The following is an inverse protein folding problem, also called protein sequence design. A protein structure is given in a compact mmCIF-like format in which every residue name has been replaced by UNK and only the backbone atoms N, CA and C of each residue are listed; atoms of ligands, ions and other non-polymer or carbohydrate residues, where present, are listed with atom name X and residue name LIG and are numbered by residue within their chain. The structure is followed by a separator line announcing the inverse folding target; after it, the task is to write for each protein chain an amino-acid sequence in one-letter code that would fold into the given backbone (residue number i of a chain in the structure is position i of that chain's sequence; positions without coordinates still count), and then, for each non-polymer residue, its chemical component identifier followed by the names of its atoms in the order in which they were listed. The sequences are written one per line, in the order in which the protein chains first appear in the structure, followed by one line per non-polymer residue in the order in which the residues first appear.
data_IF_353480553272
#
_entry.id   IF_353480553272
#
_cell.length_a   1.000
_cell.length_b   1.000
_cell.length_c   1.000
_cell.angle_alpha   90.00
_cell.angle_beta   90.00
_cell.angle_gamma   90.00
#
_symmetry.space_group_name_H-M   'P 1'
#
loop_
_entity.id
_entity.type
_entity.pdbx_description
1 polymer ?
#
# COMPACT_ATOMS: atom_id res chain seq x y z
N UNK A 1 -21.52 4.98 -7.74
CA UNK A 1 -20.30 4.39 -6.88
C UNK A 1 -20.08 2.72 -8.66
N UNK A 2 -19.59 3.19 -9.46
CA UNK A 2 -19.88 2.11 -10.03
C UNK A 2 -18.96 0.76 -10.13
N UNK A 3 -19.74 -0.31 -10.77
CA UNK A 3 -19.02 -1.94 -10.86
C UNK A 3 -17.81 -1.41 -11.28
N UNK A 4 -17.64 -0.91 -12.09
CA UNK A 4 -15.77 -0.98 -12.94
C UNK A 4 -14.88 -0.29 -11.21
N UNK A 5 -15.07 0.86 -10.67
CA UNK A 5 -14.08 0.86 -9.52
C UNK A 5 -14.16 -0.61 -8.57
N UNK A 6 -14.78 -0.89 -8.11
CA UNK A 6 -15.14 -2.14 -7.44
C UNK A 6 -14.41 -3.21 -7.89
N UNK A 7 -14.00 -3.16 -9.42
CA UNK A 7 -13.54 -4.46 -10.24
C UNK A 7 -11.94 -3.80 -9.97
N UNK A 8 -11.79 -2.57 -9.92
CA UNK A 8 -10.33 -2.39 -10.21
C UNK A 8 -9.86 -2.73 -9.04
N UNK A 9 -10.47 -2.04 -7.70
CA UNK A 9 -10.12 -2.27 -6.49
C UNK A 9 -9.66 -4.09 -6.04
N UNK A 10 -10.75 -5.09 -6.52
CA UNK A 10 -10.44 -6.39 -6.25
C UNK A 10 -9.46 -6.73 -7.03
N UNK A 11 -9.12 -6.25 -8.33
CA UNK A 11 -7.74 -6.76 -9.03
C UNK A 11 -6.57 -6.20 -8.35
N UNK A 12 -6.77 -4.96 -7.67
CA UNK A 12 -5.35 -4.82 -6.88
C UNK A 12 -5.47 -5.52 -5.72
N UNK A 13 -6.35 -6.17 -5.01
CA UNK A 13 -6.40 -7.07 -4.03
C UNK A 13 -5.47 -8.36 -4.75
N UNK A 14 -5.61 -8.92 -5.42
CA UNK A 14 -4.79 -10.08 -6.18
C UNK A 14 -3.15 -9.97 -5.78
N UNK A 15 -3.03 -8.64 -6.38
CA UNK A 15 -1.35 -8.50 -6.15
C UNK A 15 -1.15 -8.13 -4.58
N UNK A 16 -1.44 -7.18 -3.84
CA UNK A 16 -1.26 -6.50 -2.79
C UNK A 16 -1.89 -7.53 -1.60
N UNK A 17 -2.46 -8.03 -1.64
CA UNK A 17 -2.64 -9.43 -0.57
C UNK A 17 -1.53 -10.37 -0.50
N UNK A 18 -1.06 -10.76 -1.32
CA UNK A 18 0.60 -11.58 -1.28
C UNK A 18 1.27 -10.89 -0.74
N UNK A 19 1.48 -9.67 -1.14
CA UNK A 19 2.97 -8.64 -0.58
C UNK A 19 2.67 -8.19 0.74
N UNK A 20 1.68 -7.78 0.59
CA UNK A 20 1.16 -7.68 2.46
C UNK A 20 1.54 -8.75 3.46
N UNK A 21 0.78 -10.03 2.66
CA UNK A 21 1.18 -11.11 3.90
C UNK A 21 3.15 -11.43 3.94
N UNK A 22 3.37 -11.53 3.02
CA UNK A 22 4.80 -11.56 2.90
C UNK A 22 5.76 -10.37 4.06
N UNK A 23 5.54 -9.40 3.90
CA UNK A 23 5.96 -8.27 4.19
C UNK A 23 5.86 -8.50 5.90
N UNK A 24 4.42 -8.73 6.23
CA UNK A 24 3.80 -8.62 7.49
C UNK A 24 4.72 -10.03 8.61
N UNK A 25 4.55 -10.67 7.50
CA UNK A 25 5.20 -12.01 8.60
C UNK A 25 6.36 -12.05 8.84
N UNK A 26 7.54 -11.42 7.57
CA UNK A 26 9.22 -10.93 8.00
C UNK A 26 8.87 -10.00 9.22
N UNK A 27 8.07 -9.72 9.43
CA UNK A 27 7.85 -8.73 11.02
C UNK A 27 7.32 -9.09 11.91
N UNK A 28 5.94 -10.26 11.64
CA UNK A 28 5.79 -11.39 12.79
C UNK A 28 6.83 -12.20 13.29
N UNK A 29 8.11 -12.81 12.04
CA UNK A 29 9.12 -13.66 12.72
C UNK A 29 10.13 -13.17 13.42
N UNK A 30 9.90 -12.12 13.78
CA UNK A 30 10.88 -11.25 15.31
C UNK A 30 10.07 -11.08 15.69
N UNK A 31 9.07 -11.59 16.35
CA UNK A 31 8.45 -11.73 17.70
C UNK A 31 8.13 -12.95 18.36
N UNK A 32 8.87 -12.45 19.98
CA UNK A 32 9.20 -13.87 20.81
C UNK A 32 7.67 -14.41 20.84
N UNK A 33 7.82 -15.92 20.75
CA UNK A 33 6.13 -16.50 20.86
C UNK A 33 6.32 -16.71 22.88
N UNK A 34 6.88 -16.47 23.47
CA UNK A 34 6.85 -15.48 25.06
C UNK A 34 5.84 -14.50 25.34
N UNK A 35 6.07 -13.88 23.98
CA UNK A 35 4.45 -13.16 24.38
C UNK A 35 3.05 -13.61 24.71
N UNK A 36 3.21 -14.40 23.34
CA UNK A 36 1.74 -14.91 23.35
C UNK A 36 1.51 -15.57 24.05
N UNK A 37 2.32 -16.89 24.40
CA UNK A 37 2.32 -17.37 25.92
C UNK A 37 2.08 -16.95 27.01
N UNK A 38 2.62 -15.72 27.64
CA UNK A 38 2.34 -14.41 28.86
C UNK A 38 1.08 -13.96 28.22
N UNK A 39 0.42 -13.77 27.47
CA UNK A 39 -0.89 -13.25 27.11
C UNK A 39 -1.98 -14.12 27.21
N UNK A 40 -1.70 -15.82 27.13
CA UNK A 40 -2.22 -16.83 27.27
C UNK A 40 -2.71 -16.98 28.89
N UNK A 41 -1.70 -16.80 29.17
CA UNK A 41 -2.06 -17.54 31.08
C UNK A 41 -2.28 -16.59 31.38
N UNK A 42 -2.28 -15.21 31.31
CA UNK A 42 -2.71 -13.72 31.71
C UNK A 42 -4.26 -14.05 31.26
N UNK A 43 -4.99 -14.86 30.51
CA UNK A 43 -6.22 -14.85 30.19
C UNK A 43 -6.57 -13.82 29.23
N UNK A 44 -5.96 -13.58 28.71
CA UNK A 44 -6.33 -12.56 27.45
C UNK A 44 -6.98 -13.01 26.42
N UNK A 45 -8.26 -12.40 25.72
CA UNK A 45 -8.72 -13.47 24.50
C UNK A 45 -8.06 -13.21 23.36
N UNK A 46 -8.63 -13.52 22.35
CA UNK A 46 -7.24 -13.65 21.03
C UNK A 46 -7.94 -11.81 20.72
N UNK A 47 -9.19 -11.52 20.20
CA UNK A 47 -8.98 -9.59 20.09
C UNK A 47 -8.78 -9.03 20.47
N UNK A 48 -8.51 -9.23 22.01
CA UNK A 48 -7.95 -7.83 22.74
C UNK A 48 -6.35 -8.33 23.17
N UNK A 49 -6.14 -9.30 22.68
CA UNK A 49 -4.53 -9.72 22.69
C UNK A 49 -3.88 -9.15 21.67
N UNK A 50 -4.78 -9.19 20.16
CA UNK A 50 -4.38 -8.70 19.21
C UNK A 50 -4.40 -7.42 19.02
N UNK A 51 -5.02 -6.99 19.49
CA UNK A 51 -5.36 -5.92 19.59
C UNK A 51 -4.73 -4.32 20.33
N UNK A 52 -4.52 -4.93 21.65
CA UNK A 52 -3.26 -4.39 22.48
C UNK A 52 -2.35 -4.59 22.58
N UNK A 53 -1.65 -5.67 22.58
CA UNK A 53 -0.23 -6.21 22.77
C UNK A 53 0.70 -6.22 20.94
N UNK A 54 -0.28 -7.62 20.24
CA UNK A 54 0.46 -7.39 19.09
C UNK A 54 0.33 -6.46 17.91
N UNK A 55 -0.54 -5.47 17.83
CA UNK A 55 -0.80 -4.97 16.31
C UNK A 55 0.22 -3.98 17.11
N UNK A 56 0.07 -2.96 18.39
CA UNK A 56 0.90 -2.26 18.72
C UNK A 56 2.87 -2.83 18.49
N UNK A 57 3.38 -3.88 18.65
CA UNK A 57 4.19 -4.74 17.89
C UNK A 57 4.62 -4.55 16.77
N UNK A 58 3.37 -4.89 15.79
CA UNK A 58 4.01 -4.88 14.46
C UNK A 58 4.06 -3.46 13.24
N UNK A 59 3.65 -2.67 14.25
CA UNK A 59 2.49 -1.38 13.62
C UNK A 59 3.69 -1.33 12.79
N UNK A 60 4.91 -1.30 12.80
CA UNK A 60 6.17 -0.75 11.94
C UNK A 60 6.09 -1.94 10.50
N UNK A 61 5.91 -2.60 10.68
CA UNK A 61 5.21 -3.90 9.38
C UNK A 61 4.19 -3.61 8.63
N UNK A 62 3.24 -3.18 9.97
CA UNK A 62 2.05 -2.15 9.19
C UNK A 62 2.01 -1.15 8.44
N UNK A 63 3.04 -0.12 8.50
CA UNK A 63 3.54 0.85 8.17
C UNK A 63 3.90 0.69 6.65
N UNK A 64 5.22 -0.25 6.76
CA UNK A 64 5.95 -0.39 5.67
C UNK A 64 4.56 -1.67 4.63
N UNK A 65 4.21 -2.24 4.62
CA UNK A 65 2.95 -3.19 4.11
C UNK A 65 2.29 -1.83 3.18
N UNK A 66 1.71 -0.90 4.02
CA UNK A 66 0.28 -0.63 3.68
C UNK A 66 1.14 0.88 2.72
N UNK A 67 2.28 1.15 2.65
CA UNK A 67 3.29 1.77 2.21
C UNK A 67 3.20 0.98 0.90
N UNK A 68 3.95 0.24 0.85
CA UNK A 68 4.08 -0.64 -0.46
C UNK A 68 3.11 -0.92 -1.08
N UNK A 69 1.48 -1.41 -0.54
CA UNK A 69 0.18 -1.51 -0.67
C UNK A 69 -0.20 -0.32 -1.96
N UNK A 70 0.03 0.74 -1.28
CA UNK A 70 -0.23 2.37 -1.46
C UNK A 70 0.53 2.51 -3.03
N UNK A 71 1.96 2.48 -2.68
CA UNK A 71 2.82 2.35 -4.23
C UNK A 71 2.01 1.80 -5.28
N UNK A 72 2.17 0.23 -4.95
CA UNK A 72 1.57 -0.10 -6.33
C UNK A 72 0.65 0.01 -7.24
N UNK A 73 -0.19 0.50 -5.91
CA UNK A 73 -2.01 0.04 -6.53
C UNK A 73 -1.90 2.04 -7.14
N UNK A 74 -1.08 2.78 -6.89
CA UNK A 74 -0.90 4.28 -7.20
C UNK A 74 -0.33 4.14 -8.68
N UNK A 75 0.56 3.54 -8.81
CA UNK A 75 1.53 3.49 -9.96
C UNK A 75 0.89 2.60 -10.90
N UNK A 76 0.24 1.64 -11.00
CA UNK A 76 -0.30 0.59 -11.74
C UNK A 76 -1.02 1.10 -12.59
N UNK A 77 -1.07 0.66 -13.74
CA UNK A 77 -1.27 1.26 -15.33
C UNK A 77 -2.14 0.44 -15.41
N UNK A 78 -1.99 -0.96 -15.95
CA UNK A 78 -2.50 -2.02 -16.94
C UNK A 78 -3.71 -2.36 -16.46
N UNK A 79 -4.28 -2.69 -15.16
CA UNK A 79 -5.66 -2.90 -14.82
C UNK A 79 -6.12 -1.77 -14.95
N UNK A 80 -5.80 -0.89 -14.38
CA UNK A 80 -6.77 0.60 -14.74
C UNK A 80 -6.67 1.29 -16.32
N UNK A 81 -6.07 0.94 -16.93
CA UNK A 81 -6.60 0.75 -18.30
C UNK A 81 -7.30 -0.19 -18.82
N UNK A 82 -7.28 -1.69 -18.54
CA UNK A 82 -8.27 -2.52 -18.89
C UNK A 82 -9.84 -2.18 -18.47
N UNK A 83 -9.69 -2.21 -17.51
CA UNK A 83 -10.71 -2.39 -16.36
C UNK A 83 -11.69 -0.85 -16.68
N UNK A 84 -11.18 0.19 -16.66
CA UNK A 84 -11.51 1.90 -16.64
C UNK A 84 -12.14 1.95 -18.09
N UNK A 85 -13.07 3.11 -17.80
CA UNK A 85 -13.38 3.66 -19.42
C UNK A 85 -13.62 5.23 -19.22
N UNK A 86 -14.41 5.66 -19.60
CA UNK A 86 -14.43 7.06 -19.77
C UNK A 86 -14.29 7.63 -18.14
N UNK A 87 -15.24 6.92 -17.31
CA UNK A 87 -15.79 7.94 -16.15
C UNK A 87 -15.17 7.70 -14.87
N UNK A 88 -14.13 7.07 -14.52
CA UNK A 88 -13.12 6.35 -13.69
C UNK A 88 -11.82 5.88 -13.88
N UNK A 89 -10.93 6.90 -14.81
CA UNK A 89 -9.96 6.67 -15.00
C UNK A 89 -8.57 7.16 -14.17
N UNK A 90 -7.85 6.62 -13.50
CA UNK A 90 -6.74 6.82 -12.25
C UNK A 90 -5.93 7.79 -13.55
N UNK A 91 -5.29 9.25 -12.75
CA UNK A 91 -4.21 9.61 -12.78
C UNK A 91 -3.51 9.06 -14.43
N UNK A 92 -2.83 8.39 -13.92
CA UNK A 92 -2.20 7.67 -14.34
C UNK A 92 -2.05 7.15 -15.95
N UNK A 93 -3.86 6.89 -15.84
CA UNK A 93 -4.32 5.93 -17.52
C UNK A 93 -4.33 7.21 -18.43
N UNK A 94 -4.83 8.68 -17.70
CA UNK A 94 -4.92 9.75 -18.24
C UNK A 94 -3.88 10.18 -19.03
N UNK A 95 -3.13 10.05 -18.10
CA UNK A 95 -1.42 10.84 -19.04
C UNK A 95 -1.37 10.23 -20.66
N UNK A 96 -1.59 8.76 -20.25
CA UNK A 96 -1.09 7.79 -21.73
C UNK A 96 -2.06 8.43 -22.97
N UNK A 97 -2.55 9.68 -22.56
CA UNK A 97 -3.94 10.08 -23.64
C UNK A 97 -3.31 10.90 -24.32
N UNK A 98 -2.01 11.80 -23.64
CA UNK A 98 -1.59 13.27 -24.25
C UNK A 98 -0.28 12.82 -25.52
N UNK A 99 -0.45 11.35 -25.78
CA UNK A 99 0.27 11.49 -27.01
C UNK A 99 -1.40 11.02 -27.92
N UNK A 100 -1.12 11.93 -28.44
CA UNK A 100 -1.81 12.33 -29.97
C UNK A 100 -1.28 11.92 -31.47
N UNK A 101 -2.09 11.78 -32.17
CA UNK A 101 -1.81 11.87 -33.82
C UNK A 101 -1.11 13.43 -34.27
N UNK A 102 -1.74 14.12 -33.52
CA UNK A 102 -0.88 15.61 -33.60
C UNK A 102 0.33 15.92 -32.74
N UNK A 103 0.82 15.35 -32.14
CA UNK A 103 2.40 15.13 -31.11
C UNK A 103 1.88 14.87 -29.71
N UNK A 104 2.92 15.34 -28.72
CA UNK A 104 2.71 15.31 -27.62
C UNK A 104 2.68 16.74 -26.85
N UNK A 105 1.40 16.43 -25.91
CA UNK A 105 1.26 17.84 -25.28
C UNK A 105 2.03 17.77 -23.77
N UNK A 106 3.19 18.21 -23.89
CA UNK A 106 4.37 18.39 -22.65
C UNK A 106 3.22 19.02 -21.54
N UNK A 107 3.31 20.15 -21.87
CA UNK A 107 2.71 21.21 -20.84
C UNK A 107 1.99 20.40 -19.86
N UNK A 108 0.49 19.68 -20.64
CA UNK A 108 -0.44 18.75 -19.82
C UNK A 108 0.52 17.50 -19.10
N UNK A 109 1.26 16.42 -19.91
CA UNK A 109 1.86 15.65 -19.44
C UNK A 109 3.07 15.87 -18.33
N UNK A 110 3.72 17.23 -17.86
CA UNK A 110 4.52 17.89 -17.03
C UNK A 110 3.30 17.83 -15.80
N UNK A 111 2.47 18.68 -16.07
CA UNK A 111 1.47 19.16 -15.08
C UNK A 111 1.07 17.77 -14.43
N UNK A 112 0.58 16.69 -15.15
CA UNK A 112 -0.51 15.37 -14.74
C UNK A 112 0.97 14.74 -13.85
N UNK A 113 2.14 14.57 -14.13
CA UNK A 113 3.29 13.99 -13.21
C UNK A 113 3.57 15.23 -12.52
N UNK A 114 3.60 16.56 -12.15
CA UNK A 114 3.83 16.88 -10.61
C UNK A 114 2.52 16.16 -10.01
N UNK A 115 1.12 16.61 -10.08
CA UNK A 115 0.10 16.25 -9.59
C UNK A 115 0.42 14.26 -9.23
N UNK A 116 1.11 13.79 -9.63
CA UNK A 116 1.00 12.47 -9.15
C UNK A 116 2.03 12.50 -8.29
N UNK A 117 2.88 13.18 -8.39
CA UNK A 117 4.15 12.96 -7.34
C UNK A 117 3.42 13.41 -5.79
N UNK A 118 2.84 14.68 -5.78
CA UNK A 118 2.17 14.93 -4.34
C UNK A 118 1.55 13.88 -3.64
N UNK A 119 0.80 12.81 -3.85
CA UNK A 119 0.27 11.84 -2.81
C UNK A 119 1.22 11.29 -2.57
N UNK A 120 1.96 10.43 -3.21
CA UNK A 120 3.28 10.03 -3.02
C UNK A 120 4.57 10.24 -2.12
N UNK A 121 4.40 11.33 -2.26
CA UNK A 121 5.41 12.66 -1.45
C UNK A 121 4.73 12.35 0.02
N UNK A 122 3.28 12.86 0.05
CA UNK A 122 2.65 13.00 1.21
C UNK A 122 2.70 12.09 2.08
N UNK A 123 2.54 10.38 1.54
CA UNK A 123 2.59 8.96 2.26
C UNK A 123 3.70 9.09 2.51
N UNK A 124 5.01 9.65 2.16
CA UNK A 124 6.46 9.06 2.10
C UNK A 124 6.39 9.65 3.30
N UNK A 125 6.13 10.68 2.99
CA UNK A 125 6.51 11.99 4.47
C UNK A 125 5.61 11.35 6.15
N UNK A 126 4.48 10.66 6.08
CA UNK A 126 3.79 9.88 6.78
C UNK A 126 4.62 8.51 7.45
N UNK A 127 5.04 7.74 6.29
CA UNK A 127 5.35 6.46 6.60
C UNK A 127 6.90 6.49 6.97
N UNK A 128 7.53 7.46 6.72
CA UNK A 128 9.00 7.73 6.61
C UNK A 128 10.05 7.19 8.22
N UNK A 129 8.97 7.01 9.70
CA UNK A 129 9.28 6.92 10.65
C UNK A 129 9.39 5.31 11.17
N UNK A 130 7.79 5.16 9.97
CA UNK A 130 7.93 3.47 10.24
C UNK A 130 8.74 2.64 9.63
N UNK A 131 9.25 2.98 8.30
CA UNK A 131 10.17 2.54 7.14
C UNK A 131 11.68 2.48 8.02
N UNK A 132 11.95 3.64 8.17
CA UNK A 132 12.95 3.98 9.36
C UNK A 132 13.30 2.63 10.56
N UNK A 133 12.31 2.66 11.53
CA UNK A 133 12.39 1.45 12.61
C UNK A 133 12.49 -0.15 11.68
N UNK A 134 11.84 -0.03 10.53
CA UNK A 134 11.45 -1.64 9.43
C UNK A 134 12.79 -2.12 9.41
N UNK A 135 13.18 -1.32 8.67
CA UNK A 135 15.33 -1.52 8.13
C UNK A 135 15.85 -0.95 9.63
N UNK A 136 15.86 -0.67 10.34
CA UNK A 136 16.84 -0.92 11.38
C UNK A 136 16.55 -2.44 12.40
N UNK A 137 15.11 -3.14 12.70
CA UNK A 137 14.74 -4.30 13.24
C UNK A 137 15.02 -5.48 12.05
N UNK A 138 15.31 -5.14 10.95
CA UNK A 138 15.89 -6.16 9.93
C UNK A 138 17.31 -6.58 10.09
N UNK A 139 18.20 -5.76 10.92
CA UNK A 139 20.00 -5.88 11.03
C UNK A 139 20.38 -6.79 12.62
N UNK A 140 19.57 -7.77 12.56
CA UNK A 140 19.77 -8.68 13.95
C UNK A 140 20.20 -10.16 13.42
#
# INVERSE_FOLDING_TARGET
MCIRDRAVALAHLVFNVPLAVWILEGFMSGIPREIDETAYIDGYSFPRFFVTLFLPLIKAGVGVAAFFCFMFSWVELLLARTLTSVNAKPIVATMTRTVSASGMDWATLAAAGVLTIVPGAIVIWFVRHYIAKGFAMGRV
#
